data_IF_336390193264
#
_entry.id   IF_336390193264
#
_cell.length_a   1.000
_cell.length_b   1.000
_cell.length_c   1.000
_cell.angle_alpha   90.00
_cell.angle_beta   90.00
_cell.angle_gamma   90.00
#
_symmetry.space_group_name_H-M   'P 1'
#
loop_
_entity.id
_entity.type
_entity.pdbx_description
1 polymer ?
#
# COMPACT_ATOMS: atom_id res chain seq x y z
N UNK A 1 5.19 -13.08 12.03
CA UNK A 1 4.42 -12.51 11.53
C UNK A 1 3.99 -12.20 9.83
N UNK A 2 3.12 -12.37 9.76
CA UNK A 2 2.28 -12.53 8.00
C UNK A 2 1.48 -12.05 7.56
N UNK A 3 2.07 -11.39 6.56
CA UNK A 3 0.38 -10.37 5.91
C UNK A 3 0.01 -11.02 5.21
N UNK A 4 -1.90 -11.13 5.04
CA UNK A 4 -2.66 -11.96 4.54
C UNK A 4 -2.90 -11.54 3.36
N UNK A 5 -4.28 -11.19 2.57
CA UNK A 5 -4.71 -10.58 1.36
C UNK A 5 -4.79 -8.83 1.09
N UNK A 6 -3.77 -8.54 0.13
CA UNK A 6 -3.57 -7.37 -0.29
C UNK A 6 -4.57 -7.06 -1.33
N UNK A 7 -5.63 -5.67 -1.11
CA UNK A 7 -6.53 -5.57 -2.12
C UNK A 7 -6.37 -3.73 -2.22
N UNK A 8 -5.97 -3.53 -3.78
CA UNK A 8 -6.32 -2.42 -4.18
C UNK A 8 -8.07 -1.92 -4.74
N UNK A 9 -8.29 -1.18 -4.41
CA UNK A 9 -9.75 -0.17 -4.24
C UNK A 9 -9.90 1.49 -4.67
N UNK A 10 -11.15 1.97 -5.29
CA UNK A 10 -10.84 3.02 -5.34
C UNK A 10 -10.09 3.92 -6.67
N UNK A 11 -9.94 3.27 -7.15
CA UNK A 11 -8.44 3.66 -8.46
C UNK A 11 -9.09 4.78 -9.21
N UNK A 12 -8.35 5.99 -9.16
CA UNK A 12 -8.29 7.14 -10.32
C UNK A 12 -7.31 7.36 -11.40
N UNK A 13 -7.04 8.28 -12.05
CA UNK A 13 -5.54 8.73 -12.43
C UNK A 13 -4.57 8.93 -11.74
N UNK A 14 -4.75 9.29 -10.39
CA UNK A 14 -3.72 9.91 -9.67
C UNK A 14 -3.80 8.84 -8.40
N UNK A 15 -5.16 8.11 -8.05
CA UNK A 15 -4.94 7.87 -6.55
C UNK A 15 -5.64 6.43 -6.28
N UNK A 16 -5.14 5.70 -5.40
CA UNK A 16 -5.99 4.24 -5.12
C UNK A 16 -5.84 4.12 -3.46
N UNK A 17 -6.87 3.00 -3.29
CA UNK A 17 -6.58 2.72 -2.14
C UNK A 17 -6.25 1.37 -1.71
N UNK A 18 -5.15 1.13 -0.90
CA UNK A 18 -4.65 -0.22 -0.48
C UNK A 18 -4.72 -0.50 0.39
N UNK A 19 -5.34 -1.98 0.81
CA UNK A 19 -6.07 -2.55 1.93
C UNK A 19 -5.29 -3.47 2.36
N UNK A 20 -5.18 -4.31 3.76
CA UNK A 20 -4.53 -5.60 3.58
C UNK A 20 -5.20 -6.26 5.18
N UNK A 21 -5.06 -7.58 5.13
CA UNK A 21 -4.93 -7.80 5.98
C UNK A 21 -3.94 -8.79 6.72
N UNK A 22 -3.83 -8.97 7.98
CA UNK A 22 -3.06 -9.82 8.88
C UNK A 22 -3.41 -11.22 9.09
N UNK A 23 -2.60 -12.03 9.59
CA UNK A 23 -2.79 -13.85 10.00
C UNK A 23 -3.43 -13.29 11.83
N UNK A 24 -4.06 -14.11 12.13
CA UNK A 24 -4.54 -13.95 13.38
C UNK A 24 -3.06 -14.44 14.29
N UNK A 25 -2.89 -13.58 15.30
CA UNK A 25 -2.02 -13.56 16.43
C UNK A 25 -0.46 -12.87 15.32
N UNK A 26 -0.84 -12.61 14.44
CA UNK A 26 0.19 -11.64 14.22
C UNK A 26 0.26 -9.89 14.77
N UNK A 27 1.09 -9.77 14.95
CA UNK A 27 1.68 -8.38 15.32
C UNK A 27 2.44 -7.53 14.74
N UNK A 28 2.46 -6.18 14.08
CA UNK A 28 3.58 -5.53 13.38
C UNK A 28 3.64 -4.20 14.36
N UNK A 29 4.73 -3.37 13.88
CA UNK A 29 5.16 -2.16 14.71
C UNK A 29 4.67 -1.42 13.56
N UNK A 30 4.83 -1.26 12.09
CA UNK A 30 4.75 -0.91 11.54
C UNK A 30 5.07 -1.50 9.85
N UNK A 31 4.01 -1.16 9.47
CA UNK A 31 3.93 -1.82 7.59
C UNK A 31 4.64 -0.57 6.45
N UNK A 32 5.87 -0.89 6.01
CA UNK A 32 5.79 -0.05 4.42
C UNK A 32 5.64 -0.85 3.04
N UNK A 33 4.85 0.39 2.63
CA UNK A 33 4.35 0.51 1.43
C UNK A 33 5.34 0.40 0.40
N UNK A 34 5.64 -0.30 -0.58
CA UNK A 34 6.40 0.34 -1.84
C UNK A 34 5.51 0.70 -2.70
N UNK A 35 5.59 1.26 -3.31
CA UNK A 35 4.47 1.41 -4.72
C UNK A 35 5.67 1.84 -6.10
N UNK A 36 5.62 0.94 -7.18
CA UNK A 36 6.55 1.26 -8.51
C UNK A 36 5.75 1.25 -9.27
N UNK A 37 6.15 2.86 -10.00
CA UNK A 37 5.42 2.96 -11.98
C UNK A 37 6.13 1.03 -12.37
N UNK A 38 5.56 0.50 -13.43
CA UNK A 38 6.04 -0.59 -14.22
C UNK A 38 6.48 -0.27 -14.78
N UNK A 39 6.72 0.95 -15.45
CA UNK A 39 7.52 1.37 -16.76
C UNK A 39 9.26 1.90 -16.48
N UNK A 40 8.88 2.32 -15.24
CA UNK A 40 10.32 3.01 -14.44
C UNK A 40 10.96 2.71 -13.21
N UNK A 41 12.40 3.16 -13.11
CA UNK A 41 13.28 2.65 -11.80
C UNK A 41 12.54 3.52 -10.67
N UNK A 42 11.64 4.52 -10.48
CA UNK A 42 10.74 5.28 -9.00
C UNK A 42 10.03 4.86 -8.82
N UNK A 43 10.10 4.63 -7.26
CA UNK A 43 9.56 3.99 -6.57
C UNK A 43 9.27 4.60 -5.22
N UNK A 44 8.20 4.93 -4.58
CA UNK A 44 7.60 5.54 -3.61
C UNK A 44 7.43 4.85 -2.61
N UNK A 45 7.76 4.89 -1.48
CA UNK A 45 8.17 4.09 0.04
C UNK A 45 7.21 5.01 1.10
N UNK A 46 5.79 4.14 1.50
CA UNK A 46 5.53 4.75 2.62
C UNK A 46 4.79 3.93 4.06
N UNK A 47 5.46 4.63 4.81
CA UNK A 47 5.44 3.71 6.40
C UNK A 47 4.37 4.44 6.88
N UNK A 48 3.44 3.77 7.69
CA UNK A 48 2.20 3.44 8.33
C UNK A 48 2.33 2.55 9.95
N UNK A 49 1.40 2.84 10.73
CA UNK A 49 1.39 2.63 12.13
C UNK A 49 1.30 0.45 11.70
N UNK A 50 1.59 0.32 12.95
CA UNK A 50 1.69 -1.43 13.01
C UNK A 50 -0.12 -1.76 12.70
N UNK A 51 -1.15 -0.80 13.39
CA UNK A 51 -2.24 -1.04 13.45
C UNK A 51 -3.56 -0.65 12.45
N UNK A 52 -2.39 -0.20 11.23
CA UNK A 52 -3.24 0.47 9.80
C UNK A 52 -3.55 -0.96 8.89
N UNK A 53 -4.48 -1.00 8.53
CA UNK A 53 -5.04 -1.92 7.80
C UNK A 53 -5.37 -1.59 6.29
N UNK A 54 -5.07 0.05 5.92
CA UNK A 54 -5.71 0.89 4.63
C UNK A 54 -4.61 1.81 4.69
N UNK A 55 -4.29 2.55 3.34
CA UNK A 55 -3.30 3.17 3.23
C UNK A 55 -4.28 4.27 1.64
N UNK A 56 -4.32 5.57 1.70
CA UNK A 56 -4.57 6.00 0.62
C UNK A 56 -3.67 6.52 -0.09
N UNK A 57 -3.56 6.86 -1.11
CA UNK A 57 -2.44 6.85 -2.14
C UNK A 57 -2.76 7.86 -3.24
N UNK A 58 -2.30 8.81 -3.21
CA UNK A 58 -2.63 9.86 -4.19
C UNK A 58 -1.37 10.93 -4.76
N UNK A 59 -1.51 11.90 -5.83
CA UNK A 59 -0.44 12.01 -6.77
C UNK A 59 0.38 11.35 -7.58
N UNK A 60 -0.29 10.23 -8.05
CA UNK A 60 0.86 9.69 -8.78
C UNK A 60 0.46 10.02 -9.92
N UNK A 61 1.81 9.94 -11.04
CA UNK A 61 2.14 10.70 -12.76
C UNK A 61 0.80 10.09 -13.49
N UNK A 62 -0.01 10.90 -13.93
CA UNK A 62 -1.06 9.97 -14.60
C UNK A 62 -0.54 9.39 -16.07
N UNK A 63 0.92 9.18 -15.97
CA UNK A 63 1.35 8.08 -17.50
C UNK A 63 1.46 7.04 -16.47
N UNK A 64 0.75 6.14 -15.85
CA UNK A 64 1.14 4.60 -15.07
C UNK A 64 0.08 3.53 -16.07
#
# INVERSE_FOLDING_TARGET
PQIGSLSVSDVSWDSFNVSWTIEDGSAFDSFVIEVANSAGPERQNLSVSGDARSLWMSGLSPDT
#
